data_IF_904346715009
#
_entry.id   IF_904346715009
#
_cell.length_a   1.000
_cell.length_b   1.000
_cell.length_c   1.000
_cell.angle_alpha   90.00
_cell.angle_beta   90.00
_cell.angle_gamma   90.00
#
_symmetry.space_group_name_H-M   'P 1'
#
loop_
_entity.id
_entity.type
_entity.pdbx_description
1 polymer ?
#
# COMPACT_ATOMS: atom_id res chain seq x y z
N UNK A 1 -29.58 -12.27 -4.63
CA UNK A 1 -28.33 -13.24 -5.31
C UNK A 1 -27.25 -12.03 -5.39
N UNK A 2 -26.09 -12.79 -5.03
CA UNK A 2 -24.78 -12.05 -5.00
C UNK A 2 -24.34 -11.91 -6.42
N UNK A 3 -23.87 -10.82 -6.89
CA UNK A 3 -23.41 -10.35 -8.17
C UNK A 3 -22.00 -11.22 -8.32
N UNK A 4 -22.04 -12.03 -9.04
CA UNK A 4 -20.20 -12.40 -8.87
C UNK A 4 -19.22 -11.84 -9.79
N UNK A 5 -20.05 -11.99 -11.00
CA UNK A 5 -19.07 -10.48 -11.99
C UNK A 5 -19.77 -9.24 -12.33
N UNK A 6 -19.06 -8.11 -12.67
CA UNK A 6 -19.31 -7.26 -13.37
C UNK A 6 -18.72 -6.63 -13.82
N UNK A 7 -18.70 -5.84 -14.95
CA UNK A 7 -18.17 -4.94 -16.22
C UNK A 7 -18.73 -3.38 -15.74
N UNK A 8 -17.21 -2.41 -15.87
CA UNK A 8 -17.32 -1.42 -15.69
C UNK A 8 -17.03 -0.40 -16.67
N UNK A 9 -17.95 0.46 -17.20
CA UNK A 9 -17.57 1.15 -18.26
C UNK A 9 -17.44 2.49 -17.79
N UNK A 10 -16.41 3.61 -17.82
CA UNK A 10 -16.40 4.92 -17.43
C UNK A 10 -15.64 5.74 -17.88
N UNK A 11 -15.63 7.02 -18.21
CA UNK A 11 -15.38 7.92 -18.91
C UNK A 11 -15.07 9.23 -18.17
N UNK A 12 -14.43 10.22 -18.30
CA UNK A 12 -14.60 11.71 -17.60
C UNK A 12 -13.81 12.73 -18.59
N UNK A 13 -14.13 14.06 -18.53
CA UNK A 13 -13.88 14.67 -19.29
C UNK A 13 -13.57 16.30 -18.58
N UNK A 14 -13.57 17.57 -18.98
CA UNK A 14 -13.57 18.48 -18.68
C UNK A 14 -13.25 19.64 -20.20
N UNK A 15 -14.44 20.79 -19.71
CA UNK A 15 -14.29 21.73 -20.93
C UNK A 15 -13.26 22.74 -20.88
N UNK A 16 -11.93 22.19 -21.53
CA UNK A 16 -11.02 22.57 -20.92
C UNK A 16 -10.21 21.68 -19.92
N UNK A 17 -8.58 22.32 -19.82
CA UNK A 17 -7.92 21.56 -19.30
C UNK A 17 -6.88 21.96 -18.35
N UNK A 18 -7.33 22.71 -16.97
CA UNK A 18 -8.54 22.72 -16.00
C UNK A 18 -9.76 23.47 -17.34
N UNK A 19 -10.40 23.17 -16.58
CA UNK A 19 -12.42 23.72 -16.58
C UNK A 19 -13.44 23.13 -16.17
N UNK A 20 -14.81 23.28 -16.44
CA UNK A 20 -15.79 22.38 -15.51
C UNK A 20 -15.36 21.10 -16.26
N UNK A 21 -15.92 19.90 -15.07
CA UNK A 21 -15.60 18.65 -15.54
C UNK A 21 -16.44 18.04 -14.55
N UNK A 22 -16.85 16.54 -15.21
CA UNK A 22 -17.53 15.61 -15.06
C UNK A 22 -17.09 14.27 -15.52
N UNK A 23 -17.69 13.17 -14.92
CA UNK A 23 -17.22 11.87 -14.90
C UNK A 23 -18.93 11.15 -15.24
N UNK A 24 -18.83 9.77 -15.75
CA UNK A 24 -20.12 9.21 -15.93
C UNK A 24 -19.31 7.37 -15.80
N UNK A 25 -20.27 6.81 -14.82
CA UNK A 25 -19.54 5.47 -15.04
C UNK A 25 -20.96 4.21 -14.93
N UNK A 26 -20.71 3.47 -15.53
CA UNK A 26 -22.46 2.25 -16.13
C UNK A 26 -21.28 1.14 -15.36
N UNK A 27 -22.06 0.19 -14.39
CA UNK A 27 -21.55 -0.99 -14.25
C UNK A 27 -22.68 -2.04 -14.90
N UNK A 28 -22.78 -3.09 -15.55
CA UNK A 28 -23.04 -3.84 -16.19
C UNK A 28 -22.69 -5.55 -15.70
N UNK A 29 -24.34 -6.33 -15.66
CA UNK A 29 -23.74 -7.74 -15.99
C UNK A 29 -23.10 -8.00 -17.36
N UNK A 30 -22.25 -8.77 -16.86
CA UNK A 30 -20.93 -9.33 -18.29
C UNK A 30 -22.07 -10.36 -19.13
N UNK A 31 -23.16 -11.33 -18.70
CA UNK A 31 -23.31 -11.82 -19.64
C UNK A 31 -24.58 -11.35 -20.55
N UNK A 32 -25.72 -10.84 -19.37
CA UNK A 32 -26.43 -9.80 -20.57
C UNK A 32 -26.47 -8.66 -20.62
N UNK A 33 -25.26 -7.97 -20.02
CA UNK A 33 -25.19 -6.53 -20.84
C UNK A 33 -25.96 -5.71 -20.11
N UNK A 34 -26.85 -6.10 -19.22
CA UNK A 34 -27.78 -5.59 -18.50
C UNK A 34 -27.44 -4.17 -17.76
N UNK A 35 -27.66 -2.97 -17.27
CA UNK A 35 -27.40 -1.91 -16.68
C UNK A 35 -27.86 -2.47 -15.22
N UNK A 36 -26.66 -2.36 -14.24
CA UNK A 36 -26.80 -2.57 -12.86
C UNK A 36 -26.85 -1.27 -11.92
N UNK A 37 -26.28 -0.49 -12.44
CA UNK A 37 -26.00 0.82 -11.60
C UNK A 37 -25.33 2.00 -12.53
N UNK A 38 -25.70 3.53 -12.63
CA UNK A 38 -25.21 4.35 -13.21
C UNK A 38 -25.05 5.25 -12.33
N UNK A 39 -23.42 5.92 -12.38
CA UNK A 39 -22.98 6.87 -11.40
C UNK A 39 -22.51 8.28 -12.41
N UNK A 40 -22.74 9.39 -12.53
CA UNK A 40 -22.31 10.60 -12.62
C UNK A 40 -22.68 12.07 -11.85
N UNK A 41 -21.09 12.89 -11.79
CA UNK A 41 -21.29 13.39 -11.63
C UNK A 41 -20.41 15.16 -11.76
N UNK A 42 -20.83 16.35 -11.93
CA UNK A 42 -19.83 17.50 -11.91
C UNK A 42 -19.22 17.67 -11.05
N UNK A 43 -17.47 17.95 -11.17
CA UNK A 43 -16.99 18.13 -10.23
C UNK A 43 -16.07 19.32 -10.12
N UNK A 44 -16.92 20.29 -10.56
CA UNK A 44 -16.21 21.79 -10.80
C UNK A 44 -15.10 22.15 -11.80
N UNK A 45 -14.30 22.64 -11.43
CA UNK A 45 -13.14 22.77 -12.43
C UNK A 45 -11.67 22.07 -11.85
N UNK A 46 -11.52 21.01 -13.42
CA UNK A 46 -10.90 19.63 -13.06
C UNK A 46 -9.97 19.54 -14.23
N UNK A 47 -9.46 18.46 -14.35
CA UNK A 47 -8.20 17.99 -15.26
C UNK A 47 -9.18 17.32 -16.04
N UNK A 48 -9.03 16.71 -17.07
CA UNK A 48 -9.56 15.60 -17.72
C UNK A 48 -8.93 14.57 -17.01
N UNK A 49 -7.62 13.83 -16.97
CA UNK A 49 -7.18 13.25 -16.22
C UNK A 49 -8.09 12.83 -14.92
N UNK A 50 -7.99 14.09 -13.92
CA UNK A 50 -8.87 13.94 -12.51
C UNK A 50 -10.04 13.54 -12.74
N UNK A 51 -10.97 13.83 -13.74
CA UNK A 51 -12.20 13.25 -13.94
C UNK A 51 -12.61 11.88 -14.95
N UNK A 52 -10.96 11.25 -15.48
CA UNK A 52 -11.27 10.08 -15.86
C UNK A 52 -10.80 9.10 -14.39
N UNK A 53 -10.10 9.65 -13.29
CA UNK A 53 -9.83 9.10 -11.95
C UNK A 53 -11.22 8.74 -11.57
N UNK A 54 -11.93 9.86 -10.93
CA UNK A 54 -13.33 9.91 -10.53
C UNK A 54 -14.09 9.15 -10.79
N UNK A 55 -14.31 9.09 -12.64
CA UNK A 55 -15.50 7.67 -13.17
C UNK A 55 -15.11 5.97 -12.65
N UNK A 56 -13.66 5.89 -12.91
CA UNK A 56 -13.51 5.14 -12.42
C UNK A 56 -13.91 4.30 -10.91
N UNK A 57 -13.18 5.61 -9.94
CA UNK A 57 -13.87 5.39 -8.74
C UNK A 57 -14.71 5.05 -8.60
N UNK A 58 -16.28 5.71 -9.32
CA UNK A 58 -17.49 5.62 -9.13
C UNK A 58 -17.69 4.56 -8.98
N UNK A 59 -17.67 3.82 -10.60
CA UNK A 59 -17.57 2.95 -10.99
C UNK A 59 -17.27 1.44 -9.70
N UNK A 60 -15.97 1.39 -9.50
CA UNK A 60 -15.54 0.66 -8.55
C UNK A 60 -16.43 0.66 -6.88
N UNK A 61 -16.80 2.04 -6.80
CA UNK A 61 -18.11 1.73 -5.25
C UNK A 61 -19.35 1.66 -5.60
N UNK A 62 -19.82 2.06 -6.74
CA UNK A 62 -20.82 1.22 -7.34
C UNK A 62 -20.93 -0.55 -7.19
N UNK A 63 -20.03 -0.91 -8.29
CA UNK A 63 -19.73 -2.57 -7.96
C UNK A 63 -19.35 -3.18 -6.39
N UNK A 64 -18.87 -2.33 -5.87
CA UNK A 64 -19.05 -3.16 -4.45
C UNK A 64 -19.55 -3.04 -3.77
N UNK A 65 -20.74 -1.85 -3.80
CA UNK A 65 -22.24 -1.69 -3.24
C UNK A 65 -23.18 -2.85 -4.08
N UNK A 66 -22.89 -3.28 -5.08
CA UNK A 66 -23.59 -4.50 -5.76
C UNK A 66 -23.18 -5.74 -5.07
N UNK A 67 -21.99 -5.88 -4.12
CA UNK A 67 -21.47 -7.34 -3.89
C UNK A 67 -20.59 -8.05 -4.74
N UNK A 68 -20.21 -7.46 -5.99
CA UNK A 68 -19.59 -7.89 -7.03
C UNK A 68 -18.09 -9.06 -6.40
N UNK A 69 -17.82 -9.53 -6.99
CA UNK A 69 -16.74 -10.77 -6.55
C UNK A 69 -15.11 -10.22 -7.53
N UNK A 70 -15.68 -10.12 -8.70
CA UNK A 70 -14.87 -9.97 -9.90
C UNK A 70 -15.20 -8.89 -10.75
N UNK A 71 -14.43 -8.36 -10.87
CA UNK A 71 -14.73 -6.35 -11.77
C UNK A 71 -13.75 -6.41 -13.02
N UNK A 72 -14.34 -6.67 -14.18
CA UNK A 72 -13.57 -5.78 -15.92
C UNK A 72 -14.09 -4.44 -15.70
N UNK A 73 -12.72 -3.46 -15.36
CA UNK A 73 -13.10 -1.77 -15.77
C UNK A 73 -12.54 -1.85 -17.03
N UNK A 74 -13.11 -0.74 -17.72
CA UNK A 74 -13.45 -0.93 -19.44
C UNK A 74 -13.08 0.80 -19.34
N UNK A 75 -11.96 1.23 -20.20
CA UNK A 75 -11.75 2.65 -20.11
C UNK A 75 -11.36 3.26 -21.51
N UNK A 76 -11.71 4.15 -22.16
CA UNK A 76 -10.66 4.56 -23.27
C UNK A 76 -9.14 5.42 -22.85
N UNK A 77 -9.63 5.50 -21.38
CA UNK A 77 -8.38 6.86 -20.61
C UNK A 77 -7.40 5.45 -20.80
N UNK A 78 -6.33 6.14 -21.93
CA UNK A 78 -5.30 4.44 -21.44
C UNK A 78 -4.71 5.16 -20.82
N UNK A 79 -3.94 6.49 -20.37
CA UNK A 79 -3.37 6.79 -18.72
C UNK A 79 -3.99 6.44 -17.83
N UNK A 80 -5.10 6.50 -17.60
CA UNK A 80 -5.80 5.55 -16.22
C UNK A 80 -5.76 4.21 -16.33
N UNK A 81 -5.35 3.55 -17.31
CA UNK A 81 -5.44 1.67 -17.39
C UNK A 81 -4.26 1.37 -17.43
N UNK A 82 -3.24 2.05 -18.12
CA UNK A 82 -1.71 1.93 -17.89
C UNK A 82 -1.56 1.99 -16.55
N UNK A 83 -1.53 3.19 -15.92
CA UNK A 83 -1.05 3.35 -14.44
C UNK A 83 -2.01 2.38 -13.20
N UNK A 84 -3.01 1.74 -13.68
CA UNK A 84 -4.11 0.93 -12.78
C UNK A 84 -3.35 -0.57 -12.61
N UNK A 85 -2.83 -0.70 -14.49
CA UNK A 85 -2.21 -1.86 -14.39
C UNK A 85 -0.73 -1.95 -13.33
N UNK A 86 -0.28 -0.66 -12.89
CA UNK A 86 0.99 -0.28 -12.92
C UNK A 86 2.24 0.01 -13.57
N UNK A 87 2.01 -0.35 -15.21
CA UNK A 87 3.09 -0.81 -16.13
C UNK A 87 3.09 0.89 -15.94
N UNK A 88 2.35 2.22 -16.19
CA UNK A 88 3.15 3.85 -16.26
C UNK A 88 3.04 3.99 -14.62
N UNK A 89 3.82 4.78 -14.71
CA UNK A 89 4.01 5.80 -13.00
C UNK A 89 3.49 6.96 -13.45
N UNK A 90 2.64 6.90 -12.19
CA UNK A 90 1.55 8.32 -11.50
C UNK A 90 2.43 9.64 -10.79
N UNK A 91 3.31 10.45 -12.14
CA UNK A 91 4.38 11.20 -11.85
C UNK A 91 3.12 12.67 -11.38
N UNK A 92 2.12 12.94 -11.74
CA UNK A 92 1.69 14.15 -11.49
C UNK A 92 0.56 13.77 -10.02
N UNK A 93 1.22 14.88 -9.18
CA UNK A 93 1.21 14.86 -7.42
C UNK A 93 -0.75 14.70 -7.26
N UNK A 94 -1.42 15.68 -8.17
CA UNK A 94 -2.70 15.65 -7.82
C UNK A 94 -3.57 14.29 -8.31
N UNK A 95 -3.13 13.46 -9.09
CA UNK A 95 -3.06 12.27 -9.58
C UNK A 95 -2.86 11.14 -8.33
N UNK A 96 -2.31 11.02 -7.42
CA UNK A 96 -1.68 10.15 -6.67
C UNK A 96 -2.69 9.87 -5.74
N UNK A 97 -3.36 10.47 -4.96
CA UNK A 97 -4.52 10.39 -4.19
C UNK A 97 -5.95 9.51 -4.84
N UNK A 98 -6.22 9.55 -5.82
CA UNK A 98 -6.93 9.32 -6.70
C UNK A 98 -6.61 8.28 -7.12
N UNK A 99 -5.27 7.84 -7.29
CA UNK A 99 -4.79 6.40 -7.78
C UNK A 99 -5.16 5.48 -6.55
N UNK A 100 -4.56 6.25 -5.70
CA UNK A 100 -4.70 5.43 -4.04
C UNK A 100 -5.88 5.05 -4.09
N UNK A 101 -7.13 6.04 -3.79
CA UNK A 101 -8.43 5.55 -3.82
C UNK A 101 -9.01 4.65 -4.57
N UNK A 102 -8.60 4.42 -5.63
CA UNK A 102 -8.86 3.20 -6.79
C UNK A 102 -8.45 2.13 -6.18
N UNK A 103 -6.90 2.31 -5.68
CA UNK A 103 -6.65 0.98 -5.60
C UNK A 103 -6.56 0.22 -4.34
N UNK A 104 -7.12 1.26 -3.17
CA UNK A 104 -8.09 0.95 -2.32
C UNK A 104 -9.26 -0.07 -2.34
N UNK A 105 -10.32 0.91 -3.57
CA UNK A 105 -11.21 0.09 -3.96
C UNK A 105 -10.88 -1.77 -4.25
N UNK A 106 -9.90 -1.44 -5.54
CA UNK A 106 -9.45 -2.61 -6.45
C UNK A 106 -9.58 -3.84 -4.78
N UNK A 107 -8.65 -4.10 -3.92
CA UNK A 107 -8.49 -4.33 -2.39
C UNK A 107 -9.57 -5.34 -1.95
N UNK A 108 -11.10 -5.04 -2.43
CA UNK A 108 -12.19 -5.07 -1.99
C UNK A 108 -12.75 -6.25 -3.09
N UNK A 109 -12.16 -6.66 -4.28
CA UNK A 109 -12.53 -7.41 -4.64
C UNK A 109 -11.59 -8.42 -5.05
N UNK A 110 -12.20 -9.66 -5.75
CA UNK A 110 -11.21 -11.01 -5.52
C UNK A 110 -10.15 -11.08 -6.80
N UNK A 111 -10.97 -10.13 -7.81
CA UNK A 111 -10.24 -9.98 -8.99
C UNK A 111 -10.59 -8.79 -9.48
N UNK A 112 -10.10 -7.87 -10.23
CA UNK A 112 -10.32 -6.39 -10.94
C UNK A 112 -9.51 -6.55 -12.22
N UNK A 113 -9.44 -6.48 -12.98
CA UNK A 113 -8.79 -6.42 -14.72
C UNK A 113 -9.31 -4.99 -15.05
N UNK A 114 -7.84 -4.36 -15.91
CA UNK A 114 -8.36 -2.91 -16.95
C UNK A 114 -7.89 -3.64 -17.96
N UNK A 115 -8.96 -2.69 -18.84
CA UNK A 115 -9.24 -3.21 -19.92
C UNK A 115 -9.43 -2.22 -20.55
N UNK A 116 -8.23 -1.31 -21.64
CA UNK A 116 -8.41 -0.03 -22.84
C UNK A 116 -9.57 -0.61 -23.55
N UNK A 117 -10.32 0.46 -23.87
CA UNK A 117 -11.20 0.22 -25.07
C UNK A 117 -11.57 1.46 -25.78
N UNK A 118 -11.42 1.38 -26.95
CA UNK A 118 -11.88 2.59 -27.49
C UNK A 118 -13.05 3.08 -27.79
N UNK A 119 -13.44 4.62 -27.76
CA UNK A 119 -14.10 5.83 -27.51
C UNK A 119 -15.38 5.23 -27.85
N UNK A 120 -15.41 4.99 -28.94
CA UNK A 120 -17.04 4.14 -29.57
C UNK A 120 -17.26 3.00 -28.83
N UNK A 121 -16.61 2.48 -28.10
CA UNK A 121 -17.30 1.17 -27.08
C UNK A 121 -17.32 1.81 -25.97
N UNK A 122 -17.04 2.86 -25.60
CA UNK A 122 -17.27 3.76 -24.12
C UNK A 122 -18.37 4.94 -24.05
N UNK A 123 -19.49 4.77 -25.56
CA UNK A 123 -20.15 5.58 -25.50
C UNK A 123 -21.55 6.11 -24.52
N UNK A 124 -22.11 4.97 -23.35
CA UNK A 124 -22.69 5.40 -22.47
C UNK A 124 -22.39 5.73 -20.95
N UNK A 125 -20.98 5.36 -21.00
CA UNK A 125 -19.95 6.34 -19.88
C UNK A 125 -19.62 7.56 -20.14
N UNK A 126 -19.51 7.89 -21.52
CA UNK A 126 -18.83 9.53 -22.10
C UNK A 126 -20.36 9.94 -22.43
N UNK A 127 -21.62 9.67 -22.63
CA UNK A 127 -22.91 10.40 -22.25
C UNK A 127 -23.13 10.71 -21.55
N UNK A 128 -23.02 10.09 -20.10
CA UNK A 128 -22.56 10.68 -18.45
C UNK A 128 -22.06 11.54 -18.23
N UNK A 129 -20.75 11.35 -18.66
CA UNK A 129 -19.79 12.11 -18.28
C UNK A 129 -19.92 14.07 -18.91
N UNK A 130 -20.32 13.50 -20.53
CA UNK A 130 -21.07 14.88 -21.22
C UNK A 130 -21.99 15.45 -20.60
N UNK A 131 -23.20 15.15 -19.74
CA UNK A 131 -24.35 15.72 -19.14
C UNK A 131 -23.68 16.10 -17.79
N UNK A 132 -22.67 15.21 -17.50
CA UNK A 132 -22.57 15.74 -16.09
C UNK A 132 -21.61 17.52 -16.54
N UNK A 133 -20.22 17.50 -17.55
CA UNK A 133 -20.02 18.53 -17.43
C UNK A 133 -20.35 19.81 -18.17
N UNK A 134 -21.80 19.56 -18.56
CA UNK A 134 -22.62 20.74 -19.38
C UNK A 134 -23.56 21.03 -18.15
N UNK A 135 -23.82 19.93 -17.24
CA UNK A 135 -24.43 20.49 -15.72
C UNK A 135 -23.45 21.60 -14.86
N UNK A 136 -22.36 20.93 -14.65
CA UNK A 136 -21.55 21.83 -14.27
C UNK A 136 -21.03 22.76 -14.42
N UNK A 137 -21.37 23.26 -16.06
CA UNK A 137 -20.76 24.45 -16.73
C UNK A 137 -22.27 25.46 -16.70
N UNK A 138 -23.05 25.24 -15.66
CA UNK A 138 -24.52 25.82 -15.72
C UNK A 138 -25.32 25.92 -17.33
N UNK A 139 -25.14 24.97 -18.22
CA UNK A 139 -26.13 24.69 -19.38
C UNK A 139 -26.65 23.59 -19.11
N UNK A 140 -28.41 24.31 -19.70
CA UNK A 140 -29.67 23.21 -19.34
C UNK A 140 -29.51 22.02 -20.16
N UNK A 141 -29.62 20.68 -19.65
CA UNK A 141 -29.43 19.61 -20.94
C UNK A 141 -30.23 19.85 -22.50
N UNK A 142 -29.45 19.06 -23.03
CA UNK A 142 -30.14 19.23 -24.75
C UNK A 142 -30.42 17.61 -24.17
N UNK A 143 -32.03 17.92 -24.11
CA UNK A 143 -32.91 16.32 -23.97
C UNK A 143 -32.18 15.52 -25.35
N UNK A 144 -32.19 14.29 -24.86
CA UNK A 144 -32.30 12.87 -25.53
C UNK A 144 -33.12 12.10 -24.42
N UNK A 145 -34.66 12.06 -25.46
CA UNK A 145 -35.73 11.80 -24.69
C UNK A 145 -35.57 10.79 -23.74
N UNK A 146 -35.74 10.44 -22.37
CA UNK A 146 -36.04 9.12 -21.24
C UNK A 146 -37.07 8.48 -22.19
N UNK A 147 -36.83 6.84 -22.57
CA UNK A 147 -37.65 6.11 -22.14
C UNK A 147 -37.95 5.65 -20.87
N UNK A 148 -39.82 6.10 -20.85
CA UNK A 148 -40.11 5.61 -19.42
C UNK A 148 -40.00 4.60 -18.79
N UNK A 149 -39.50 4.91 -17.48
CA UNK A 149 -39.09 3.76 -16.39
C UNK A 149 -41.02 3.61 -16.01
N UNK A 150 -41.43 2.58 -16.03
CA UNK A 150 -42.42 1.96 -15.74
C UNK A 150 -42.35 1.58 -13.78
N UNK A 151 -43.26 2.81 -12.99
CA UNK A 151 -43.38 2.06 -11.66
C UNK A 151 -42.61 1.07 -10.71
N UNK A 152 -42.12 0.77 -10.29
CA UNK A 152 -42.00 0.01 -9.26
C UNK A 152 -42.86 -1.06 -8.50
N UNK A 153 -43.55 -2.01 -8.83
CA UNK A 153 -44.38 -2.43 -8.06
C UNK A 153 -43.89 -3.26 -6.94
N UNK A 154 -44.46 -2.64 -5.56
CA UNK A 154 -44.73 -2.94 -4.34
C UNK A 154 -44.71 -4.45 -3.68
N UNK A 155 -43.02 -4.81 -3.78
CA UNK A 155 -43.16 -6.02 -3.06
C UNK A 155 -43.05 -5.88 -1.90
N UNK A 156 -44.07 -6.25 -1.30
CA UNK A 156 -43.68 -6.39 0.48
C UNK A 156 -42.79 -6.99 0.84
N UNK A 157 -41.64 -6.23 1.87
CA UNK A 157 -40.10 -7.00 2.11
C UNK A 157 -40.35 -7.62 3.49
N UNK A 158 -39.24 -8.38 3.29
CA UNK A 158 -38.59 -9.36 4.37
C UNK A 158 -37.74 -8.19 5.26
N UNK A 159 -38.74 -7.35 5.82
CA UNK A 159 -38.05 -6.11 7.26
C UNK A 159 -37.80 -6.51 8.56
N UNK A 160 -38.37 -7.64 8.71
CA UNK A 160 -38.00 -8.83 9.73
C UNK A 160 -36.71 -9.26 10.06
N UNK A 161 -36.24 -9.83 9.18
CA UNK A 161 -35.06 -10.19 9.20
C UNK A 161 -34.03 -9.60 9.31
N UNK A 162 -33.76 -8.57 8.50
CA UNK A 162 -32.75 -7.92 8.47
C UNK A 162 -32.83 -6.96 9.67
N UNK A 163 -33.41 -7.05 10.54
CA UNK A 163 -33.65 -6.23 11.84
C UNK A 163 -33.84 -7.27 12.50
N UNK A 164 -33.80 -8.33 12.55
CA UNK A 164 -33.46 -9.57 13.56
C UNK A 164 -31.45 -9.76 13.45
N UNK A 165 -31.09 -9.50 12.23
CA UNK A 165 -29.77 -9.43 12.07
C UNK A 165 -28.86 -8.88 12.53
N UNK A 166 -29.59 -7.37 12.33
CA UNK A 166 -29.05 -6.47 12.65
C UNK A 166 -29.02 -6.17 14.54
N UNK A 167 -30.17 -7.05 15.31
CA UNK A 167 -30.32 -6.81 16.65
C UNK A 167 -29.37 -8.04 16.97
N UNK A 168 -28.84 -8.97 16.71
CA UNK A 168 -27.66 -10.38 16.76
C UNK A 168 -26.68 -9.40 16.55
N UNK A 169 -26.15 -8.73 15.52
CA UNK A 169 -24.98 -8.18 15.24
C UNK A 169 -24.45 -7.36 16.68
N UNK A 170 -25.63 -6.38 17.10
CA UNK A 170 -25.59 -5.52 17.91
C UNK A 170 -25.55 -6.57 19.41
N UNK A 171 -26.18 -7.35 19.44
CA UNK A 171 -26.13 -8.33 20.71
C UNK A 171 -24.73 -8.99 20.88
N UNK A 172 -24.16 -9.17 20.31
CA UNK A 172 -22.86 -10.33 19.89
C UNK A 172 -22.07 -9.11 19.70
N UNK A 173 -22.00 -7.42 19.86
CA UNK A 173 -20.89 -6.45 19.87
C UNK A 173 -21.31 -6.12 21.45
N UNK A 174 -22.53 -5.86 21.84
CA UNK A 174 -22.22 -6.09 23.48
C UNK A 174 -21.53 -7.19 23.98
N UNK A 175 -21.64 -8.25 24.10
CA UNK A 175 -21.30 -9.40 25.11
C UNK A 175 -19.48 -9.25 24.57
N UNK A 176 -19.06 -9.15 23.16
CA UNK A 176 -17.81 -9.40 23.42
C UNK A 176 -16.96 -7.75 23.93
N UNK A 177 -17.84 -7.05 23.99
CA UNK A 177 -17.54 -5.61 25.15
C UNK A 177 -17.45 -6.28 26.23
N UNK A 178 -17.91 -7.19 27.10
CA UNK A 178 -18.28 -7.46 28.24
C UNK A 178 -17.01 -8.56 28.72
N UNK A 179 -16.46 -9.48 27.84
CA UNK A 179 -15.06 -10.25 27.45
C UNK A 179 -14.16 -10.48 27.30
N UNK A 180 -13.84 -9.18 26.97
CA UNK A 180 -12.07 -8.50 26.88
C UNK A 180 -11.48 -9.55 26.26
N UNK A 181 -11.75 -9.97 25.02
CA UNK A 181 -10.54 -10.63 24.17
C UNK A 181 -11.03 -10.52 22.68
N UNK A 182 -10.94 -9.49 21.81
CA UNK A 182 -11.16 -10.00 20.50
C UNK A 182 -9.36 -9.13 19.90
N UNK A 183 -8.70 -9.99 19.37
CA UNK A 183 -7.66 -9.21 18.83
C UNK A 183 -7.65 -8.43 17.63
N UNK A 184 -8.55 -8.39 16.87
CA UNK A 184 -9.00 -8.18 15.45
C UNK A 184 -9.93 -6.74 15.21
N UNK A 185 -9.67 -5.54 16.61
CA UNK A 185 -10.54 -4.45 15.99
C UNK A 185 -9.33 -2.97 16.30
N UNK A 186 -8.33 -3.31 14.59
CA UNK A 186 -7.68 -1.94 14.77
C UNK A 186 -8.90 -0.37 14.97
N UNK A 187 -8.35 0.57 15.96
CA UNK A 187 -9.27 1.73 16.32
C UNK A 187 -9.33 2.21 14.59
N UNK A 188 -10.01 2.25 14.15
CA UNK A 188 -10.44 3.02 12.78
C UNK A 188 -10.70 4.76 12.85
N UNK A 189 -10.84 5.64 14.30
CA UNK A 189 -10.77 6.43 14.69
C UNK A 189 -9.67 7.29 14.56
N UNK A 190 -9.43 8.54 14.83
CA UNK A 190 -8.87 9.79 14.87
C UNK A 190 -8.85 10.07 16.61
N UNK A 191 -8.90 9.77 17.04
CA UNK A 191 -9.45 9.35 18.95
C UNK A 191 -8.12 9.62 19.03
N UNK A 192 -7.24 10.55 20.17
CA UNK A 192 -6.27 10.87 20.66
C UNK A 192 -6.13 9.55 20.83
N UNK A 193 -4.76 8.92 20.86
CA UNK A 193 -4.55 7.75 21.76
C UNK A 193 -4.21 8.29 23.29
N UNK A 194 -4.55 6.88 24.26
CA UNK A 194 -4.05 7.09 25.33
C UNK A 194 -2.89 7.26 25.93
N UNK A 195 -2.26 8.35 26.64
CA UNK A 195 -1.30 9.00 26.95
C UNK A 195 -0.20 7.64 27.20
N UNK A 196 -0.36 6.35 27.21
CA UNK A 196 0.93 5.67 26.98
C UNK A 196 1.96 6.02 25.88
N UNK A 197 3.28 5.63 26.55
CA UNK A 197 4.41 6.01 25.85
C UNK A 197 4.83 5.19 24.68
N UNK A 198 4.52 4.84 23.31
CA UNK A 198 4.54 3.83 22.76
C UNK A 198 6.13 3.49 22.84
N UNK A 199 6.86 2.29 22.52
CA UNK A 199 8.22 2.09 21.81
C UNK A 199 8.47 2.22 20.61
N UNK A 200 9.22 3.40 20.55
CA UNK A 200 9.96 3.89 19.12
C UNK A 200 10.94 2.81 18.43
N UNK A 201 10.97 2.26 17.32
CA UNK A 201 11.49 1.68 16.65
C UNK A 201 12.14 2.83 15.55
N UNK A 202 13.59 2.95 15.46
CA UNK A 202 14.51 3.92 14.43
C UNK A 202 14.70 2.36 13.74
N UNK A 203 14.38 2.62 12.62
CA UNK A 203 15.00 1.00 11.50
C UNK A 203 16.06 2.17 10.93
N UNK A 204 17.05 1.28 10.54
CA UNK A 204 18.40 1.86 9.85
C UNK A 204 18.92 0.98 8.67
N UNK A 205 18.68 0.98 7.43
CA UNK A 205 19.37 0.28 6.88
C UNK A 205 20.83 0.30 7.09
N UNK A 206 21.71 -1.09 6.70
CA UNK A 206 22.85 -0.99 6.24
C UNK A 206 23.67 0.35 5.43
N UNK A 207 25.07 0.48 5.78
CA UNK A 207 25.63 1.92 4.39
C UNK A 207 25.92 0.83 3.07
N UNK A 208 26.20 1.53 2.12
CA UNK A 208 26.92 0.91 1.07
C UNK A 208 27.90 -0.08 1.14
N UNK A 209 27.79 -0.97 0.43
CA UNK A 209 28.32 -2.75 0.20
C UNK A 209 28.34 -2.58 -0.88
N UNK A 210 30.13 -3.01 -1.91
CA UNK A 210 30.42 -3.58 -3.13
C UNK A 210 28.78 -3.90 -4.13
N UNK A 211 28.02 -4.37 -2.87
CA UNK A 211 27.25 -5.33 -3.70
C UNK A 211 25.90 -4.62 -4.14
N UNK A 212 25.46 -4.05 -2.83
CA UNK A 212 24.89 -2.79 -3.16
C UNK A 212 25.17 -1.67 -4.23
N UNK A 213 26.55 -0.98 -4.47
CA UNK A 213 26.94 -0.35 -6.04
C UNK A 213 26.40 -1.27 -7.15
N UNK A 214 27.13 -2.58 -7.02
CA UNK A 214 26.91 -3.42 -8.35
C UNK A 214 25.43 -3.66 -8.39
N UNK A 215 24.46 -3.69 -7.76
CA UNK A 215 23.00 -3.70 -8.00
C UNK A 215 22.91 -5.16 -7.33
N UNK A 216 23.47 -6.16 -7.28
CA UNK A 216 23.36 -7.44 -6.47
C UNK A 216 22.89 -7.82 -5.35
N UNK A 217 21.82 -9.38 -6.22
CA UNK A 217 21.06 -9.58 -4.46
C UNK A 217 22.80 -9.46 -3.50
N UNK A 218 22.38 -9.30 -2.30
CA UNK A 218 23.02 -9.33 -1.28
C UNK A 218 22.19 -9.81 0.08
N UNK A 219 22.02 -11.43 0.06
CA UNK A 219 21.57 -11.93 1.21
C UNK A 219 22.62 -12.95 2.53
N UNK A 220 22.79 -13.19 2.94
CA UNK A 220 23.46 -14.04 3.78
C UNK A 220 24.80 -13.65 3.60
N UNK A 221 25.06 -13.34 2.66
CA UNK A 221 27.02 -13.35 2.04
C UNK A 221 27.33 -12.24 3.58
N UNK A 222 28.34 -12.31 3.91
CA UNK A 222 29.05 -11.49 4.95
C UNK A 222 29.65 -10.29 4.32
N UNK A 223 28.81 -9.25 3.45
CA UNK A 223 30.43 -8.01 2.74
C UNK A 223 30.24 -7.04 3.80
N UNK A 224 31.36 -6.57 3.80
CA UNK A 224 31.98 -5.24 4.47
C UNK A 224 31.28 -4.21 3.67
N UNK A 225 30.84 -2.59 4.60
CA UNK A 225 30.88 -1.59 4.00
C UNK A 225 32.32 -1.33 3.53
N UNK A 226 31.64 -0.28 2.60
CA UNK A 226 32.78 0.47 1.34
C UNK A 226 33.24 1.80 2.44
N UNK A 227 34.01 2.27 1.86
CA UNK A 227 34.69 3.88 2.25
C UNK A 227 33.68 4.81 2.52
N UNK A 228 32.37 4.62 1.28
CA UNK A 228 31.36 5.42 1.46
C UNK A 228 30.28 4.88 2.31
N UNK A 229 30.42 3.41 2.75
CA UNK A 229 29.23 2.79 3.53
C UNK A 229 29.52 3.52 4.57
N UNK A 230 30.69 3.32 5.18
CA UNK A 230 31.57 4.04 6.64
C UNK A 230 31.28 5.36 6.96
N UNK A 231 30.81 6.44 5.92
CA UNK A 231 30.82 8.24 5.58
C UNK A 231 29.37 7.90 5.95
N UNK A 232 28.19 7.15 5.25
CA UNK A 232 26.74 7.25 5.23
C UNK A 232 26.32 6.39 6.91
N UNK A 233 27.39 5.38 7.47
CA UNK A 233 26.98 4.76 8.96
C UNK A 233 27.15 6.20 10.04
N UNK A 234 28.16 6.60 10.03
CA UNK A 234 28.63 8.26 10.57
C UNK A 234 27.60 9.04 10.23
N UNK A 235 27.19 9.27 9.23
CA UNK A 235 25.92 10.63 9.05
C UNK A 235 24.44 10.30 9.74
N UNK A 236 24.74 8.51 9.72
CA UNK A 236 23.05 8.11 9.78
C UNK A 236 23.70 8.35 11.25
N UNK A 237 24.46 7.93 12.01
CA UNK A 237 24.78 7.93 13.34
C UNK A 237 24.50 9.59 13.99
N UNK A 238 24.68 10.68 13.57
CA UNK A 238 24.34 11.58 13.51
C UNK A 238 22.55 12.20 13.35
N UNK A 239 22.01 11.67 12.29
CA UNK A 239 21.00 11.65 12.75
C UNK A 239 20.01 11.42 13.18
N UNK A 240 20.57 9.63 13.69
CA UNK A 240 19.62 9.10 15.02
C UNK A 240 20.31 9.96 16.13
N UNK A 241 21.05 10.46 16.57
CA UNK A 241 21.55 11.33 17.42
C UNK A 241 20.67 12.47 18.12
N UNK A 242 20.29 13.12 16.75
CA UNK A 242 19.48 14.17 16.41
C UNK A 242 17.66 13.98 16.78
N UNK A 243 17.68 12.91 16.07
CA UNK A 243 15.77 11.89 16.69
C UNK A 243 16.20 11.69 17.38
N UNK A 244 16.77 11.30 18.53
CA UNK A 244 16.87 10.74 19.60
C UNK A 244 18.20 10.85 20.61
N UNK A 245 17.96 11.19 21.31
CA UNK A 245 19.40 11.50 22.29
C UNK A 245 20.19 10.74 23.17
N UNK A 246 18.95 9.69 23.55
CA UNK A 246 19.26 8.87 24.12
C UNK A 246 18.18 7.34 23.72
N UNK A 247 18.72 6.50 23.78
CA UNK A 247 17.96 5.04 22.97
C UNK A 247 18.90 3.89 23.94
N UNK A 248 17.13 3.50 24.71
CA UNK A 248 17.41 1.85 25.45
C UNK A 248 18.22 1.25 25.09
N UNK A 249 18.62 0.75 23.89
CA UNK A 249 19.27 -0.10 22.94
C UNK A 249 19.65 0.10 21.56
N UNK A 250 20.81 -0.37 21.03
CA UNK A 250 20.62 -0.66 19.63
C UNK A 250 20.77 -2.11 19.10
N UNK A 251 20.02 -2.48 18.44
CA UNK A 251 19.90 -3.65 17.95
C UNK A 251 20.14 -3.99 16.71
N UNK A 252 20.74 -5.09 16.01
CA UNK A 252 21.28 -5.51 14.64
C UNK A 252 21.53 -6.70 14.19
N UNK A 253 20.98 -6.95 12.86
CA UNK A 253 21.36 -8.10 11.73
C UNK A 253 22.82 -8.31 12.38
N UNK A 254 23.31 -9.51 12.39
CA UNK A 254 24.59 -10.11 13.03
C UNK A 254 25.75 -9.57 11.60
N UNK A 255 24.84 -9.64 10.65
CA UNK A 255 26.18 -9.32 9.48
C UNK A 255 27.02 -8.25 9.58
N UNK A 256 27.89 -8.24 9.47
CA UNK A 256 29.34 -6.93 9.37
C UNK A 256 28.79 -5.52 9.20
N UNK A 257 28.05 -5.69 7.50
CA UNK A 257 27.72 -3.84 7.44
C UNK A 257 26.83 -3.62 8.24
N UNK A 258 25.23 -4.50 8.76
CA UNK A 258 24.82 -3.83 9.93
C UNK A 258 25.43 -3.53 11.27
N UNK A 259 26.51 -4.69 11.81
CA UNK A 259 26.92 -4.48 13.18
C UNK A 259 27.72 -3.24 13.00
N UNK A 260 28.78 -2.97 11.68
CA UNK A 260 29.54 -1.80 11.72
C UNK A 260 28.71 -0.18 11.80
N UNK A 261 27.50 -0.30 10.73
CA UNK A 261 26.34 0.45 10.81
C UNK A 261 26.08 0.99 12.39
N UNK A 262 25.41 -0.33 13.25
CA UNK A 262 24.64 -0.18 14.61
C UNK A 262 26.19 0.70 15.98
N UNK A 263 27.06 0.33 15.30
CA UNK A 263 28.41 0.45 15.87
C UNK A 263 28.43 2.27 16.20
N UNK A 264 28.71 2.37 15.18
CA UNK A 264 28.32 4.17 14.53
C UNK A 264 27.39 4.91 15.36
N UNK A 265 26.41 4.13 15.13
CA UNK A 265 25.31 4.59 15.42
C UNK A 265 25.42 4.85 17.55
N UNK A 266 25.53 3.34 17.81
CA UNK A 266 26.17 3.31 19.32
C UNK A 266 26.97 4.66 20.12
N UNK A 267 27.75 4.59 19.22
CA UNK A 267 29.27 5.41 19.46
C UNK A 267 28.46 7.25 19.97
N UNK A 268 27.04 7.49 19.60
CA UNK A 268 26.36 8.63 19.01
C UNK A 268 25.72 8.75 20.43
N UNK A 269 25.11 7.75 20.41
CA UNK A 269 23.61 7.84 21.82
C UNK A 269 24.11 7.06 22.66
N UNK A 270 24.84 7.51 23.85
CA UNK A 270 25.26 7.10 24.88
C UNK A 270 26.05 6.08 25.17
N UNK A 271 26.15 5.33 23.61
CA UNK A 271 27.12 3.64 23.69
C UNK A 271 26.67 2.75 24.56
N UNK A 272 25.46 2.52 24.30
CA UNK A 272 24.44 1.56 24.52
C UNK A 272 25.31 0.22 23.79
N UNK A 273 25.14 -1.23 24.53
CA UNK A 273 25.90 -2.03 23.99
C UNK A 273 25.03 -2.77 22.69
N UNK A 274 25.82 -3.05 21.89
CA UNK A 274 25.51 -3.66 20.22
C UNK A 274 24.75 -4.73 20.85
N UNK A 275 23.23 -5.30 20.74
CA UNK A 275 23.07 -6.80 20.62
C UNK A 275 22.74 -7.22 18.91
N UNK A 276 23.19 -8.24 19.00
CA UNK A 276 22.58 -9.08 17.28
C UNK A 276 21.17 -10.08 17.70
N UNK A 277 20.41 -9.92 16.61
CA UNK A 277 19.68 -10.70 16.75
C UNK A 277 19.53 -11.70 15.28
N UNK A 278 19.36 -12.34 14.88
CA UNK A 278 19.38 -13.31 13.58
C UNK A 278 18.33 -13.06 12.92
N UNK A 279 17.52 -13.05 13.78
CA UNK A 279 15.57 -12.73 12.93
C UNK A 279 15.82 -11.35 12.15
N UNK A 280 16.84 -10.29 12.37
CA UNK A 280 16.89 -9.45 11.48
C UNK A 280 17.91 -9.25 10.48
N UNK A 281 18.55 -10.75 10.03
CA UNK A 281 19.09 -10.86 9.20
C UNK A 281 18.68 -10.43 7.85
N UNK A 282 18.97 -10.58 6.67
CA UNK A 282 18.54 -10.47 5.40
C UNK A 282 18.15 -11.60 4.81
N UNK A 283 16.77 -11.33 3.71
CA UNK A 283 16.90 -12.47 3.21
C UNK A 283 17.77 -13.52 2.41
N UNK A 284 17.61 -14.51 2.69
CA UNK A 284 18.23 -15.58 1.99
C UNK A 284 18.04 -16.16 0.56
N UNK A 285 19.02 -15.17 -0.64
CA UNK A 285 18.09 -15.34 -1.59
C UNK A 285 19.19 -16.64 -2.58
N UNK A 286 19.76 -17.38 -1.86
CA UNK A 286 20.05 -18.88 -2.58
C UNK A 286 21.03 -18.38 -3.62
N UNK A 287 20.74 -19.19 -4.92
CA UNK A 287 21.59 -18.95 -5.52
C UNK A 287 21.37 -18.02 -6.66
N UNK A 288 20.51 -16.77 -6.67
CA UNK A 288 21.21 -15.89 -6.76
C UNK A 288 21.74 -14.53 -6.37
N UNK A 289 22.13 -14.85 -4.80
CA UNK A 289 23.03 -14.53 -4.02
C UNK A 289 24.50 -14.18 -5.06
N UNK A 290 24.74 -12.82 -5.07
CA UNK A 290 25.92 -12.22 -5.73
C UNK A 290 25.47 -11.75 -7.64
N UNK A 291 23.93 -12.29 -7.39
CA UNK A 291 23.93 -11.76 -9.06
C UNK A 291 22.97 -10.21 -9.53
N UNK A 292 23.29 -9.49 -10.15
CA UNK A 292 22.20 -8.46 -10.73
C UNK A 292 20.51 -9.30 -10.79
N UNK A 293 19.57 -8.71 -11.16
CA UNK A 293 18.52 -8.22 -11.73
C UNK A 293 18.35 -9.17 -12.96
N UNK A 294 19.20 -8.57 -13.79
CA UNK A 294 19.35 -9.09 -15.15
C UNK A 294 19.95 -10.76 -14.78
N UNK A 295 20.81 -10.96 -14.80
CA UNK A 295 21.43 -12.03 -14.81
C UNK A 295 20.51 -13.44 -13.98
N UNK A 296 19.80 -12.85 -12.53
CA UNK A 296 18.36 -13.78 -12.36
C UNK A 296 17.65 -14.11 -13.24
N UNK A 297 16.98 -12.85 -14.01
CA UNK A 297 15.83 -12.68 -15.58
C UNK A 297 16.49 -13.91 -16.53
N UNK A 298 17.48 -13.47 -16.55
CA UNK A 298 18.42 -14.56 -17.78
C UNK A 298 18.40 -15.91 -17.90
N UNK A 299 19.01 -15.87 -16.15
CA UNK A 299 19.23 -17.66 -16.08
C UNK A 299 17.86 -18.17 -15.17
N UNK A 300 16.87 -17.74 -14.74
CA UNK A 300 15.84 -18.13 -13.44
C UNK A 300 14.72 -17.20 -14.10
N UNK A 301 14.17 -16.97 -14.94
CA UNK A 301 13.06 -16.49 -15.65
C UNK A 301 11.72 -16.85 -15.17
N UNK A 302 11.52 -17.96 -14.88
CA UNK A 302 10.31 -18.90 -14.28
C UNK A 302 9.90 -18.58 -12.61
N UNK A 303 11.08 -19.08 -12.20
CA UNK A 303 11.18 -18.48 -10.38
C UNK A 303 11.27 -17.39 -10.17
N UNK A 304 11.62 -16.32 -11.30
CA UNK A 304 11.82 -15.24 -10.73
C UNK A 304 10.41 -14.61 -10.41
N UNK A 305 9.42 -14.65 -12.11
CA UNK A 305 8.19 -14.52 -12.12
C UNK A 305 7.56 -15.07 -10.90
N UNK A 306 7.53 -16.47 -10.41
CA UNK A 306 6.60 -17.18 -8.98
C UNK A 306 7.03 -16.26 -8.19
N UNK A 307 8.53 -15.66 -7.99
CA UNK A 307 9.33 -14.84 -6.51
C UNK A 307 8.11 -13.25 -6.91
N UNK A 308 8.33 -13.02 -7.59
CA UNK A 308 7.46 -11.74 -8.04
C UNK A 308 6.17 -11.44 -7.80
N UNK A 309 5.34 -12.45 -8.33
CA UNK A 309 4.03 -12.99 -8.11
C UNK A 309 3.43 -12.80 -6.66
N UNK A 310 4.45 -14.00 -5.66
CA UNK A 310 4.15 -13.86 -4.52
C UNK A 310 5.21 -13.86 -3.12
N UNK A 311 4.73 -13.26 -2.16
CA UNK A 311 5.33 -12.72 -0.80
C UNK A 311 5.81 -15.10 -0.38
N UNK A 312 5.07 -16.07 -0.93
CA UNK A 312 5.20 -17.59 -0.03
C UNK A 312 6.44 -18.12 -0.94
N UNK A 313 6.66 -18.02 -2.13
CA UNK A 313 7.40 -18.40 -3.20
C UNK A 313 8.59 -17.64 -2.50
N UNK A 314 9.96 -18.90 -2.64
CA UNK A 314 11.49 -18.53 -2.23
C UNK A 314 12.09 -18.47 -3.46
N UNK A 315 13.42 -17.78 -3.72
CA UNK A 315 13.85 -18.00 -4.70
C UNK A 315 15.01 -19.77 -4.22
N UNK A 316 15.46 -20.35 -5.48
CA UNK A 316 15.59 -21.14 -5.30
C UNK A 316 17.27 -21.60 -4.26
N UNK A 317 16.79 -22.52 -3.25
CA UNK A 317 17.74 -22.72 -1.99
C UNK A 317 17.34 -21.28 -1.02
N UNK A 318 17.04 -20.55 -1.41
CA UNK A 318 16.51 -19.73 -0.27
C UNK A 318 15.59 -19.16 0.41
N UNK A 319 14.90 -18.30 0.55
CA UNK A 319 14.01 -18.16 1.66
C UNK A 319 12.84 -17.06 1.26
N UNK A 320 11.36 -17.41 1.40
CA UNK A 320 10.64 -16.58 1.20
C UNK A 320 10.27 -15.35 1.66
N UNK A 321 9.72 -14.40 1.09
CA UNK A 321 9.53 -13.03 1.91
C UNK A 321 8.49 -13.13 3.18
N UNK A 322 7.49 -14.36 2.80
CA UNK A 322 6.58 -14.63 4.16
C UNK A 322 7.15 -14.95 5.30
N UNK A 323 8.34 -15.92 5.19
CA UNK A 323 9.42 -16.43 5.66
C UNK A 323 9.98 -15.33 6.83
N UNK A 324 10.65 -14.62 5.92
CA UNK A 324 11.35 -12.81 6.53
C UNK A 324 10.33 -12.86 7.53
N UNK A 325 9.15 -11.89 6.32
CA UNK A 325 8.26 -11.30 7.57
C UNK A 325 7.66 -12.45 9.20
N UNK A 326 7.89 -14.09 9.03
CA UNK A 326 7.75 -14.65 10.38
C UNK A 326 8.32 -14.02 11.65
N UNK A 327 9.72 -13.72 11.19
CA UNK A 327 11.06 -14.15 11.75
C UNK A 327 11.09 -12.69 12.24
N UNK A 328 10.93 -11.63 11.45
CA UNK A 328 10.94 -10.11 11.59
C UNK A 328 10.08 -9.57 12.62
N UNK A 329 8.94 -9.98 12.44
CA UNK A 329 7.25 -10.00 13.64
C UNK A 329 7.84 -10.16 15.04
N UNK A 330 8.49 -11.52 15.27
CA UNK A 330 9.11 -12.28 16.54
C UNK A 330 10.04 -11.72 16.94
N UNK A 331 11.22 -10.57 16.03
CA UNK A 331 12.42 -9.42 16.61
C UNK A 331 11.52 -8.38 17.15
N UNK A 332 10.46 -8.02 16.36
CA UNK A 332 9.55 -6.92 16.84
C UNK A 332 8.77 -6.77 17.88
N UNK A 333 8.03 -8.04 18.17
CA UNK A 333 7.14 -8.30 19.22
C UNK A 333 8.35 -8.26 20.30
N UNK A 334 9.62 -9.18 20.58
CA UNK A 334 10.74 -9.08 21.49
C UNK A 334 11.20 -7.83 22.36
N UNK A 335 11.20 -7.01 20.47
CA UNK A 335 11.63 -5.52 21.41
C UNK A 335 10.32 -4.51 21.83
N UNK A 336 9.19 -4.68 21.57
CA UNK A 336 8.21 -4.22 21.84
C UNK A 336 7.76 -4.49 23.40
N UNK A 337 8.22 -5.68 23.79
CA UNK A 337 8.09 -6.08 25.20
C UNK A 337 9.06 -5.94 26.03
N UNK A 338 10.45 -5.95 25.51
CA UNK A 338 11.28 -6.25 26.63
C UNK A 338 12.00 -4.18 26.53
N UNK A 339 11.24 -3.49 25.83
CA UNK A 339 11.28 -2.28 26.28
C UNK A 339 10.21 -0.88 26.30
N UNK A 340 9.07 -1.23 26.32
CA UNK A 340 8.28 -0.45 26.51
C UNK A 340 8.28 1.23 26.83
N UNK A 341 7.54 1.68 26.00
CA UNK A 341 7.53 3.22 26.05
C UNK A 341 9.02 3.79 25.61
N UNK A 342 10.05 2.50 25.06
CA UNK A 342 11.46 3.30 24.84
C UNK A 342 11.86 3.21 23.68
N UNK A 343 13.07 4.00 23.16
CA UNK A 343 13.10 4.20 22.18
C UNK A 343 14.62 3.00 21.65
N UNK A 344 14.09 2.35 20.68
CA UNK A 344 15.12 1.43 20.45
C UNK A 344 15.78 1.63 18.30
N UNK A 345 17.18 1.71 18.24
CA UNK A 345 17.80 1.49 16.91
C UNK A 345 17.48 -0.16 16.95
N UNK A 346 17.06 -0.06 15.38
CA UNK A 346 17.20 -1.27 14.42
C UNK A 346 18.12 -1.28 13.53
N UNK A 347 18.84 -1.94 13.43
CA UNK A 347 19.68 -1.63 12.29
C UNK A 347 19.82 -3.41 11.03
N UNK A 348 19.55 -3.13 10.60
CA UNK A 348 18.62 -4.03 9.19
C UNK A 348 19.06 -3.74 7.85
N UNK A 349 18.32 -4.62 7.18
CA UNK A 349 18.50 -4.65 5.56
C UNK A 349 16.94 -4.54 4.81
N UNK A 350 16.96 -4.37 3.64
CA UNK A 350 15.86 -3.70 2.99
C UNK A 350 14.46 -4.95 3.01
N UNK A 351 14.69 -6.64 3.05
CA UNK A 351 13.46 -7.16 3.33
C UNK A 351 12.84 -7.04 5.22
N UNK A 352 13.67 -7.46 5.32
CA UNK A 352 13.44 -6.85 6.94
C UNK A 352 12.34 -6.05 7.04
N UNK A 353 13.48 -4.62 7.14
CA UNK A 353 12.98 -3.10 7.14
C UNK A 353 11.45 -3.19 6.16
N UNK A 354 11.26 -3.56 4.99
CA UNK A 354 10.32 -3.29 4.06
C UNK A 354 9.27 -4.34 5.01
N UNK A 355 9.25 -5.36 5.43
CA UNK A 355 7.90 -6.04 5.89
C UNK A 355 7.66 -5.41 7.28
N UNK A 356 8.80 -4.70 8.15
CA UNK A 356 7.85 -4.62 9.32
C UNK A 356 7.56 -3.02 9.00
N UNK A 357 7.36 -2.38 7.86
CA UNK A 357 6.45 -1.18 7.66
C UNK A 357 5.45 -1.41 6.28
N UNK A 358 5.88 -2.91 6.04
CA UNK A 358 4.43 -3.16 5.12
C UNK A 358 3.69 -3.65 6.72
N UNK A 359 3.70 -4.04 7.31
CA UNK A 359 3.01 -4.79 8.64
C UNK A 359 2.22 -3.31 9.27
N UNK A 360 3.61 -2.24 9.79
CA UNK A 360 2.82 -1.25 10.51
C UNK A 360 2.37 -0.24 9.81
N UNK A 361 1.80 -0.35 8.13
CA UNK A 361 1.19 0.60 7.09
C UNK A 361 -0.19 -0.53 7.03
N UNK A 362 -0.29 -1.49 7.70
CA UNK A 362 -1.16 -2.45 6.76
C UNK A 362 -1.25 -2.70 6.02
N UNK A 363 -0.24 -2.92 5.07
CA UNK A 363 -0.37 -3.11 3.70
C UNK A 363 -0.23 -4.31 3.05
N UNK A 364 -0.62 -4.33 1.89
CA UNK A 364 -0.53 -5.70 1.07
C UNK A 364 1.05 -5.77 0.39
N UNK A 365 1.00 -7.15 -0.20
CA UNK A 365 2.67 -7.71 -0.36
C UNK A 365 2.92 -6.95 -1.70
N UNK A 366 2.28 -6.20 -2.80
CA UNK A 366 2.24 -5.25 -3.58
C UNK A 366 3.16 -4.06 -2.85
N UNK A 367 3.45 -3.67 -1.44
CA UNK A 367 4.20 -2.52 -1.06
C UNK A 367 5.74 -2.91 -1.18
N UNK A 368 6.20 -4.36 -1.16
CA UNK A 368 7.72 -4.76 -1.28
C UNK A 368 8.44 -3.97 -2.31
N UNK A 369 7.27 -4.09 -3.23
CA UNK A 369 7.70 -3.66 -4.81
C UNK A 369 8.13 -2.10 -5.12
N UNK A 370 7.11 -1.57 -4.28
CA UNK A 370 6.57 -0.05 -4.45
C UNK A 370 7.84 1.13 -3.31
N UNK A 371 7.94 0.34 -2.32
CA UNK A 371 8.77 0.50 -1.57
C UNK A 371 10.34 1.13 -1.79
N UNK A 372 11.10 1.95 -2.22
CA UNK A 372 12.65 1.78 -2.13
C UNK A 372 12.97 2.42 -0.82
N UNK A 373 14.27 1.51 -0.73
CA UNK A 373 14.70 2.11 0.89
C UNK A 373 16.66 2.07 0.49
N UNK A 374 16.66 3.36 0.50
CA UNK A 374 18.38 3.64 0.12
C UNK A 374 19.37 3.00 1.24
N UNK A 375 20.53 2.76 1.05
CA UNK A 375 21.63 2.51 1.90
C UNK A 375 21.77 3.52 3.11
N UNK A 376 22.00 3.29 4.32
CA UNK A 376 21.84 4.04 5.35
C UNK A 376 20.15 4.80 5.82
N UNK A 377 19.23 4.54 5.10
CA UNK A 377 18.11 5.21 4.80
C UNK A 377 17.37 5.35 6.27
N UNK A 378 17.08 5.77 6.71
CA UNK A 378 16.42 5.81 8.47
C UNK A 378 14.50 6.22 8.01
N UNK A 379 13.85 5.24 9.20
CA UNK A 379 12.54 5.16 9.59
C UNK A 379 12.03 4.91 10.59
N UNK A 380 11.00 5.48 10.85
CA UNK A 380 10.93 5.76 12.53
C UNK A 380 9.53 5.66 12.82
N UNK A 381 9.06 4.52 13.55
CA UNK A 381 7.64 3.87 13.97
C UNK A 381 7.65 4.17 15.64
N UNK A 382 6.41 4.34 16.01
CA UNK A 382 6.01 3.62 17.39
C UNK A 382 4.74 2.60 17.88
N UNK A 383 5.36 1.82 18.33
CA UNK A 383 4.36 0.47 18.94
C UNK A 383 3.81 0.94 19.97
N UNK A 384 2.37 1.07 19.93
CA UNK A 384 1.93 1.39 21.20
C UNK A 384 1.17 -0.08 22.05
N UNK A 385 1.12 0.13 23.44
CA UNK A 385 0.04 -1.24 23.94
C UNK A 385 -0.94 -2.07 23.63
N UNK A 386 -1.42 -0.77 23.18
CA UNK A 386 -3.22 -1.28 22.67
C UNK A 386 -2.75 -1.99 21.06
N UNK A 387 -1.27 -2.05 20.49
CA UNK A 387 -1.73 -3.02 19.33
C UNK A 387 -1.66 -1.44 18.01
N UNK A 388 -1.86 -0.28 18.18
CA UNK A 388 -1.36 0.65 17.49
C UNK A 388 -0.30 1.00 16.65
N UNK A 389 0.10 1.49 15.89
CA UNK A 389 0.95 2.23 15.18
C UNK A 389 1.10 3.36 14.68
N UNK A 390 1.82 3.79 14.50
CA UNK A 390 2.08 5.33 14.26
C UNK A 390 3.65 5.42 13.16
N UNK A 391 3.70 5.68 11.94
CA UNK A 391 4.64 5.64 11.25
C UNK A 391 4.79 7.24 11.24
N UNK A 392 6.00 7.23 11.76
CA UNK A 392 6.37 8.83 11.37
C UNK A 392 7.30 9.30 10.42
N UNK A 393 8.56 8.85 9.78
CA UNK A 393 8.94 8.31 8.71
C UNK A 393 9.65 7.53 7.92
N UNK A 394 9.69 7.27 6.99
CA UNK A 394 9.75 6.12 5.26
C UNK A 394 10.87 7.04 4.87
N UNK A 395 12.35 6.03 5.17
CA UNK A 395 13.32 6.35 4.23
C UNK A 395 13.73 7.55 4.36
N UNK A 396 14.11 8.33 5.26
CA UNK A 396 15.02 9.30 5.44
C UNK A 396 16.40 9.58 5.09
N UNK A 397 16.93 10.19 4.13
CA UNK A 397 17.94 10.52 3.84
C UNK A 397 18.81 11.57 3.74
N UNK A 398 18.22 12.55 4.81
CA UNK A 398 18.41 14.04 4.29
C UNK A 398 19.95 14.25 4.91
N UNK A 399 20.40 13.27 5.88
CA UNK A 399 21.68 12.87 6.09
C UNK A 399 22.66 12.30 5.43
N UNK A 400 22.18 12.41 4.30
CA UNK A 400 22.84 11.55 2.75
C UNK A 400 23.51 13.03 1.47
N UNK A 401 22.93 14.16 1.80
CA UNK A 401 23.14 15.09 0.81
C UNK A 401 24.28 15.44 0.34
N UNK A 402 25.43 15.59 1.71
CA UNK A 402 26.93 15.44 1.11
C UNK A 402 27.51 14.85 1.25
N UNK A 403 27.31 13.49 0.44
CA UNK A 403 28.03 12.41 0.68
C UNK A 403 28.34 11.64 -0.81
#
# INVERSE_FOLDING_TARGET
VAVRAVVIEADGGSRGNPGPAGYGAVVRDPETGEVLAERSAGIGTATNNVAEYRGLIAGLEAAAELGAAEVEARMDSKLVVEQMCGRWQIKHPGLRPLAAQAAGLVGRFTAVRFTWIPRERNKHADALANAAMDAAAGRAPTAAAPRAAQPPREVAGPDSAARAAAREVAARAATAKATGTDPATTPASWEPRPTEEGTRLILVRHGETDRTVQKQYSGRGDVPLTARGRAQARATAARVAALAPSVAAVVSSPLSRCTATARAVAALVGNPPVRTDDDLIECDFGVWEGRTFAEVRDGWAGELDAWLASTRVAPPAGESFAEVAERTGRAVDRLRSAYPGETVVVVSHVSPIKLVLRDALAAGDAFLHRLYLDTAGVSVLDLYPDGGVAVRSVNDTAHLTDL
#
